data_IF_826657744902
#
_entry.id   IF_826657744902
#
_cell.length_a   1.000
_cell.length_b   1.000
_cell.length_c   1.000
_cell.angle_alpha   90.00
_cell.angle_beta   90.00
_cell.angle_gamma   90.00
#
_symmetry.space_group_name_H-M   'P 1'
#
loop_
_entity.id
_entity.type
_entity.pdbx_description
1 polymer ?
#
# COMPACT_ATOMS: atom_id res chain seq x y z
N UNK A 1 -11.63 -3.06 -12.38
CA UNK A 1 -10.38 -2.12 -12.12
C UNK A 1 -9.85 -1.34 -12.81
N UNK A 2 -9.10 -1.93 -13.71
CA UNK A 2 -8.85 -1.61 -15.34
C UNK A 2 -9.70 -0.49 -16.19
N UNK A 3 -10.99 -0.82 -16.41
CA UNK A 3 -12.03 -0.01 -16.92
C UNK A 3 -11.85 1.46 -16.54
N UNK A 4 -11.91 1.63 -14.98
CA UNK A 4 -12.09 2.80 -14.28
C UNK A 4 -10.87 3.26 -14.23
N UNK A 5 -9.85 3.32 -14.20
CA UNK A 5 -8.29 4.00 -14.40
C UNK A 5 -8.72 4.49 -15.40
N UNK A 6 -8.88 3.74 -16.78
CA UNK A 6 -9.00 4.08 -18.15
C UNK A 6 -9.58 5.40 -17.80
N UNK A 7 -11.14 5.42 -17.75
CA UNK A 7 -11.86 6.18 -17.74
C UNK A 7 -11.04 7.53 -16.95
N UNK A 8 -10.60 7.49 -15.48
CA UNK A 8 -10.58 8.31 -15.26
C UNK A 8 -9.10 9.11 -15.51
N UNK A 9 -8.10 8.39 -16.58
CA UNK A 9 -7.01 8.74 -17.37
C UNK A 9 -7.53 9.55 -18.55
N UNK A 10 -8.26 9.06 -19.65
CA UNK A 10 -9.68 9.56 -20.61
C UNK A 10 -9.55 11.05 -20.22
N UNK A 11 -10.71 10.85 -18.46
CA UNK A 11 -11.22 12.35 -18.61
C UNK A 11 -10.08 13.44 -17.73
N UNK A 12 -9.07 13.12 -17.22
CA UNK A 12 -7.77 13.95 -16.69
C UNK A 12 -8.00 14.42 -15.03
N UNK A 13 -8.50 13.19 -14.62
CA UNK A 13 -8.91 12.79 -13.17
C UNK A 13 -7.34 12.03 -12.32
N UNK A 14 -7.13 11.57 -13.35
CA UNK A 14 -5.96 9.77 -12.60
C UNK A 14 -5.09 10.45 -11.77
N UNK A 15 -4.18 11.36 -12.10
CA UNK A 15 -3.02 11.54 -11.74
C UNK A 15 -2.66 13.25 -12.23
N UNK A 16 -1.99 14.30 -11.48
CA UNK A 16 -1.39 15.39 -12.21
C UNK A 16 -0.09 15.42 -13.31
N UNK A 17 -0.43 16.94 -14.15
CA UNK A 17 0.62 16.45 -15.72
C UNK A 17 2.14 16.42 -15.27
N UNK A 18 2.70 16.50 -13.95
CA UNK A 18 4.08 16.72 -13.39
C UNK A 18 4.21 15.09 -13.17
N UNK A 19 3.20 14.26 -12.24
CA UNK A 19 3.29 12.50 -12.72
C UNK A 19 3.15 12.00 -13.55
N UNK A 20 2.00 12.43 -14.85
CA UNK A 20 2.30 12.09 -15.63
C UNK A 20 3.38 11.75 -16.86
N UNK A 21 4.28 13.50 -16.68
CA UNK A 21 5.16 13.58 -17.41
C UNK A 21 6.98 12.44 -17.11
N UNK A 22 6.82 12.18 -15.38
CA UNK A 22 7.63 11.89 -14.61
C UNK A 22 7.69 10.50 -14.70
N UNK A 23 6.44 9.66 -14.44
CA UNK A 23 5.68 8.27 -15.12
C UNK A 23 7.12 7.63 -15.72
N UNK A 24 7.32 8.02 -17.46
CA UNK A 24 8.38 7.73 -17.84
C UNK A 24 9.27 7.34 -17.77
N UNK A 25 10.06 8.37 -17.11
CA UNK A 25 11.21 8.89 -16.57
C UNK A 25 11.14 7.70 -15.62
N UNK A 26 10.52 7.73 -14.36
CA UNK A 26 10.53 6.62 -13.11
C UNK A 26 10.57 4.98 -13.56
N UNK A 27 9.71 5.16 -14.56
CA UNK A 27 9.83 3.83 -14.94
C UNK A 27 11.12 3.33 -15.76
N UNK A 28 11.32 4.27 -16.58
CA UNK A 28 13.38 3.93 -17.30
C UNK A 28 14.13 3.99 -16.30
N UNK A 29 14.15 4.50 -15.07
CA UNK A 29 15.16 4.71 -14.03
C UNK A 29 15.23 3.33 -13.11
N UNK A 30 13.82 2.45 -13.15
CA UNK A 30 14.02 0.95 -12.30
C UNK A 30 13.73 0.16 -12.82
N UNK A 31 13.69 0.19 -14.45
CA UNK A 31 14.79 -1.04 -15.56
C UNK A 31 16.04 -0.70 -15.64
N UNK A 32 16.70 0.74 -15.64
CA UNK A 32 17.79 0.93 -15.92
C UNK A 32 18.87 0.13 -14.45
N UNK A 33 17.75 0.63 -13.15
CA UNK A 33 18.80 -0.08 -11.85
C UNK A 33 18.53 -1.49 -12.31
N UNK A 34 17.44 -2.20 -12.39
CA UNK A 34 17.05 -3.32 -12.53
C UNK A 34 18.70 -4.01 -13.33
N UNK A 35 18.38 -3.74 -14.34
CA UNK A 35 19.76 -3.83 -15.43
C UNK A 35 20.94 -3.65 -14.81
N UNK A 36 21.42 -2.88 -14.30
CA UNK A 36 22.40 -2.68 -13.47
C UNK A 36 23.10 -4.07 -12.74
N UNK A 37 21.77 -4.16 -11.55
CA UNK A 37 22.48 -4.74 -10.64
C UNK A 37 22.52 -6.15 -11.64
N UNK A 38 21.82 -7.01 -12.32
CA UNK A 38 21.44 -8.32 -13.04
C UNK A 38 23.29 -8.34 -13.74
N UNK A 39 23.31 -6.90 -14.87
CA UNK A 39 25.13 -7.09 -15.16
C UNK A 39 25.95 -7.04 -14.19
N UNK A 40 25.96 -6.36 -13.01
CA UNK A 40 26.95 -6.80 -12.02
C UNK A 40 26.62 -7.98 -11.02
N UNK A 41 25.86 -8.66 -11.73
CA UNK A 41 25.61 -9.85 -10.91
C UNK A 41 26.04 -11.22 -12.00
N UNK A 42 26.56 -11.15 -13.00
CA UNK A 42 27.00 -11.82 -14.26
C UNK A 42 28.29 -12.40 -13.86
N UNK A 43 28.39 -13.95 -13.36
CA UNK A 43 29.32 -14.75 -13.02
C UNK A 43 30.69 -14.54 -14.11
N UNK A 44 31.55 -15.30 -13.99
CA UNK A 44 32.58 -15.32 -15.16
C UNK A 44 32.45 -15.89 -16.59
N UNK A 45 31.42 -16.75 -16.05
CA UNK A 45 30.81 -17.50 -17.53
C UNK A 45 30.11 -16.87 -18.48
N UNK A 46 29.20 -15.71 -17.43
CA UNK A 46 28.47 -14.67 -17.88
C UNK A 46 29.41 -13.83 -18.94
N UNK A 47 30.62 -13.44 -18.02
CA UNK A 47 31.27 -12.27 -18.21
C UNK A 47 31.92 -12.62 -19.88
N UNK A 48 32.14 -13.58 -19.88
CA UNK A 48 33.33 -14.89 -20.72
C UNK A 48 32.32 -14.74 -22.10
N UNK A 49 30.87 -14.85 -21.85
CA UNK A 49 30.01 -14.90 -22.87
C UNK A 49 29.90 -13.46 -23.85
N UNK A 50 30.34 -12.21 -23.45
CA UNK A 50 30.30 -11.37 -24.11
C UNK A 50 29.09 -10.63 -23.32
N UNK A 51 28.20 -10.88 -22.76
CA UNK A 51 26.77 -10.15 -22.58
C UNK A 51 27.17 -8.50 -21.50
N UNK A 52 26.41 -8.12 -22.66
CA UNK A 52 25.93 -6.29 -22.02
C UNK A 52 27.29 -5.29 -22.24
N UNK A 53 28.49 -5.91 -23.00
CA UNK A 53 29.93 -5.75 -23.09
C UNK A 53 29.71 -3.95 -23.57
N UNK A 54 29.22 -4.27 -24.84
CA UNK A 54 28.68 -2.67 -24.90
C UNK A 54 28.14 -1.54 -24.22
N UNK A 55 27.54 -2.12 -22.74
CA UNK A 55 27.13 -0.96 -21.84
C UNK A 55 28.40 -0.26 -21.44
N UNK A 56 28.61 0.92 -21.56
CA UNK A 56 29.21 1.58 -20.79
C UNK A 56 28.95 1.71 -19.21
N UNK A 57 30.71 0.96 -18.47
CA UNK A 57 30.95 1.25 -17.42
C UNK A 57 31.78 1.92 -17.12
N UNK A 58 31.77 2.49 -15.51
CA UNK A 58 32.52 3.48 -15.00
C UNK A 58 31.64 4.45 -13.99
N UNK A 59 31.80 4.24 -12.78
CA UNK A 59 31.04 5.54 -11.90
C UNK A 59 30.27 4.77 -10.92
N UNK A 60 29.73 3.85 -10.80
CA UNK A 60 29.06 2.67 -9.62
C UNK A 60 27.87 3.21 -9.76
N UNK A 61 27.08 2.72 -8.82
CA UNK A 61 25.69 3.44 -8.27
C UNK A 61 25.75 4.67 -7.60
N UNK A 62 25.03 5.79 -7.84
CA UNK A 62 23.83 5.81 -8.87
C UNK A 62 24.13 6.07 -10.21
N UNK A 63 25.16 6.81 -10.22
CA UNK A 63 26.23 7.35 -11.38
C UNK A 63 25.65 6.85 -12.88
N UNK A 64 26.00 5.33 -12.56
CA UNK A 64 26.09 4.32 -14.00
C UNK A 64 24.45 4.27 -14.18
N UNK A 65 23.29 3.79 -13.38
CA UNK A 65 22.14 3.55 -13.97
C UNK A 65 21.11 4.69 -14.18
N UNK A 66 22.02 6.32 -13.54
CA UNK A 66 21.45 7.45 -14.10
C UNK A 66 21.72 7.50 -15.55
N UNK A 67 22.98 7.49 -16.30
CA UNK A 67 23.80 7.35 -17.26
C UNK A 67 22.92 6.11 -18.63
N UNK A 68 22.37 5.37 -18.43
CA UNK A 68 21.98 3.78 -18.22
C UNK A 68 20.34 4.48 -18.78
N UNK A 69 19.87 4.78 -17.80
CA UNK A 69 18.28 5.65 -18.23
C UNK A 69 18.18 6.65 -19.36
N UNK A 70 18.95 7.63 -19.25
CA UNK A 70 19.41 8.26 -20.08
C UNK A 70 20.00 8.22 -22.19
N UNK A 71 20.70 6.81 -22.25
CA UNK A 71 21.04 6.27 -23.22
C UNK A 71 20.16 5.52 -23.49
N UNK A 72 18.94 4.80 -22.61
CA UNK A 72 17.90 4.36 -23.08
C UNK A 72 16.76 5.19 -23.42
N UNK A 73 16.31 6.49 -23.44
CA UNK A 73 15.74 7.43 -24.39
C UNK A 73 16.17 7.46 -25.92
N UNK A 74 17.35 6.53 -26.15
CA UNK A 74 17.73 6.79 -27.75
C UNK A 74 16.62 4.96 -28.29
N UNK A 75 15.98 5.41 -29.14
CA UNK A 75 15.49 4.35 -29.46
C UNK A 75 15.81 3.35 -29.64
N UNK A 76 17.16 3.33 -30.93
CA UNK A 76 17.88 2.32 -31.29
C UNK A 76 18.38 1.51 -30.44
N UNK A 77 19.38 2.49 -29.54
CA UNK A 77 20.30 1.92 -28.29
C UNK A 77 19.06 1.06 -27.64
N UNK A 78 18.01 1.47 -27.29
CA UNK A 78 17.21 0.51 -26.66
C UNK A 78 16.69 -0.61 -27.78
N UNK A 79 16.38 -0.66 -28.49
CA UNK A 79 16.40 -1.90 -29.60
C UNK A 79 17.51 -2.45 -29.59
N UNK A 80 18.87 -2.33 -29.13
CA UNK A 80 19.96 -3.12 -29.26
C UNK A 80 19.99 -3.50 -27.98
N UNK A 81 19.84 -2.92 -26.65
CA UNK A 81 19.39 -3.56 -25.23
C UNK A 81 18.24 -4.85 -25.04
N UNK A 82 17.69 -4.74 -25.53
CA UNK A 82 16.25 -5.62 -25.80
C UNK A 82 16.82 -6.45 -26.85
N UNK A 83 17.56 -6.68 -27.76
CA UNK A 83 17.91 -7.82 -28.39
C UNK A 83 19.56 -8.49 -27.68
N UNK A 84 20.13 -7.50 -26.92
CA UNK A 84 21.21 -8.40 -26.16
C UNK A 84 20.56 -9.33 -25.04
N UNK A 85 19.35 -8.53 -24.36
CA UNK A 85 18.69 -9.13 -22.85
C UNK A 85 18.03 -10.63 -23.66
N UNK A 86 17.94 -10.75 -24.54
CA UNK A 86 16.73 -11.23 -25.76
C UNK A 86 17.92 -12.52 -25.74
N UNK A 87 19.27 -12.29 -25.94
CA UNK A 87 20.40 -13.31 -26.46
C UNK A 87 20.94 -14.02 -24.66
N UNK A 88 20.85 -12.86 -23.84
CA UNK A 88 21.36 -13.17 -22.07
C UNK A 88 20.19 -14.19 -21.71
N UNK A 89 18.71 -13.67 -21.81
CA UNK A 89 17.77 -14.94 -21.09
C UNK A 89 17.71 -16.28 -21.99
N UNK A 90 18.11 -16.50 -23.25
CA UNK A 90 17.93 -17.71 -24.05
C UNK A 90 19.22 -18.32 -23.08
N UNK A 91 20.67 -17.64 -23.07
CA UNK A 91 21.14 -18.37 -22.52
C UNK A 91 21.46 -18.89 -20.76
N UNK A 92 20.48 -17.94 -20.16
CA UNK A 92 20.06 -18.03 -18.81
C UNK A 92 18.96 -19.09 -18.73
N UNK A 93 18.27 -19.79 -19.54
CA UNK A 93 17.28 -20.80 -19.47
C UNK A 93 17.82 -21.99 -19.50
N UNK A 94 18.89 -21.86 -20.52
CA UNK A 94 19.93 -23.16 -20.91
C UNK A 94 20.85 -23.70 -19.70
N UNK A 95 21.89 -22.49 -19.23
CA UNK A 95 22.60 -22.62 -18.14
C UNK A 95 22.37 -21.26 -17.12
N UNK A 96 21.69 -21.95 -15.64
CA UNK A 96 21.96 -20.89 -14.84
C UNK A 96 22.89 -20.12 -14.26
N UNK A 97 24.02 -20.78 -14.50
CA UNK A 97 25.51 -20.08 -14.47
C UNK A 97 25.74 -19.10 -14.68
N UNK A 98 25.34 -19.03 -15.69
CA UNK A 98 25.88 -17.50 -16.19
C UNK A 98 25.62 -16.32 -15.08
N UNK A 99 24.21 -16.05 -14.24
CA UNK A 99 24.75 -15.28 -13.04
C UNK A 99 25.11 -15.93 -11.55
N UNK A 100 25.69 -15.43 -10.78
CA UNK A 100 26.11 -15.55 -9.27
C UNK A 100 25.04 -15.56 -8.48
N UNK A 101 23.65 -14.79 -8.58
CA UNK A 101 22.58 -14.90 -7.68
C UNK A 101 21.05 -14.49 -9.02
N UNK A 102 20.17 -15.62 -8.38
CA UNK A 102 19.39 -16.05 -9.17
C UNK A 102 17.91 -15.50 -8.67
N UNK A 103 17.99 -14.29 -7.70
CA UNK A 103 16.73 -13.13 -7.26
C UNK A 103 16.04 -12.55 -8.04
N UNK A 104 16.48 -11.85 -9.04
CA UNK A 104 16.37 -11.23 -10.71
C UNK A 104 15.00 -11.46 -11.20
N UNK A 105 14.27 -11.23 -11.56
CA UNK A 105 13.14 -11.58 -12.47
C UNK A 105 13.51 -11.29 -13.43
N UNK A 106 14.16 -12.02 -14.31
CA UNK A 106 14.50 -12.02 -15.51
C UNK A 106 13.59 -11.82 -16.62
N UNK A 107 12.27 -12.42 -16.73
CA UNK A 107 11.76 -12.22 -17.70
C UNK A 107 10.30 -11.14 -17.57
N UNK A 108 10.19 -10.82 -16.15
CA UNK A 108 9.60 -9.72 -16.04
C UNK A 108 10.40 -8.21 -16.54
N UNK A 109 11.85 -8.73 -16.31
CA UNK A 109 12.77 -7.34 -16.75
C UNK A 109 12.58 -7.39 -17.94
N UNK A 110 12.83 -8.49 -18.98
CA UNK A 110 12.73 -8.47 -20.18
C UNK A 110 11.47 -7.76 -21.04
N UNK A 111 10.73 -8.10 -20.37
CA UNK A 111 9.00 -7.67 -20.56
C UNK A 111 8.76 -6.41 -20.20
N UNK A 112 9.55 -5.19 -19.75
CA UNK A 112 9.66 -4.06 -19.25
C UNK A 112 10.47 -3.74 -20.24
N UNK A 113 11.15 -4.02 -20.55
CA UNK A 113 12.54 -3.52 -21.77
C UNK A 113 12.02 -3.65 -23.15
N UNK A 114 10.73 -4.54 -23.23
CA UNK A 114 9.98 -4.12 -24.48
C UNK A 114 8.87 -3.25 -24.47
N UNK A 115 7.83 -3.20 -23.32
CA UNK A 115 7.29 -2.03 -22.83
C UNK A 115 7.61 -1.17 -22.83
N UNK A 116 8.86 -0.61 -22.64
CA UNK A 116 9.56 0.55 -22.85
C UNK A 116 9.42 1.10 -24.43
N UNK A 117 9.75 0.43 -25.34
CA UNK A 117 9.80 0.32 -26.78
C UNK A 117 8.46 0.68 -27.21
N UNK A 118 7.51 0.72 -26.33
CA UNK A 118 5.96 0.57 -27.33
C UNK A 118 5.53 2.09 -27.70
N UNK A 119 4.66 2.11 -28.39
CA UNK A 119 3.74 3.98 -28.72
C UNK A 119 3.21 3.90 -27.26
N UNK A 120 3.41 5.11 -26.75
CA UNK A 120 2.82 5.78 -25.60
C UNK A 120 1.53 6.39 -26.00
N UNK A 121 0.66 6.42 -25.32
CA UNK A 121 -0.44 6.96 -25.04
C UNK A 121 -0.24 8.33 -24.52
N UNK A 122 -0.29 9.82 -24.85
CA UNK A 122 -0.09 10.54 -23.72
C UNK A 122 -1.92 10.87 -23.39
N UNK A 123 -1.83 11.66 -22.13
CA UNK A 123 -2.51 12.14 -21.19
C UNK A 123 -2.62 13.28 -20.92
N UNK A 124 -3.46 13.97 -20.79
CA UNK A 124 -3.66 15.49 -19.95
C UNK A 124 -4.12 14.94 -19.00
N UNK A 125 -3.94 16.46 -17.82
CA UNK A 125 -4.50 16.15 -16.07
C UNK A 125 -5.33 17.41 -16.18
N UNK A 126 -6.22 17.22 -15.87
CA UNK A 126 -7.12 18.63 -15.34
C UNK A 126 -7.03 19.05 -13.81
N UNK A 127 -6.23 18.08 -12.99
CA UNK A 127 -5.52 18.37 -11.42
C UNK A 127 -4.66 18.89 -11.50
N UNK A 128 -4.66 20.25 -10.79
CA UNK A 128 -3.07 21.03 -10.50
C UNK A 128 -2.62 20.38 -9.19
N UNK A 129 -3.68 19.74 -8.16
CA UNK A 129 -3.13 19.44 -6.93
C UNK A 129 -3.68 17.71 -7.00
N UNK A 130 -2.88 16.87 -6.32
CA UNK A 130 -3.74 15.32 -5.77
C UNK A 130 -4.87 16.24 -5.17
N UNK A 131 -6.10 15.67 -5.26
CA UNK A 131 -6.97 15.78 -3.98
C UNK A 131 -6.47 14.95 -2.91
N UNK A 132 -6.59 15.96 -2.03
CA UNK A 132 -6.11 15.25 -0.45
C UNK A 132 -7.25 14.20 -0.07
N UNK A 133 -6.84 13.47 0.00
CA UNK A 133 -7.70 12.49 0.55
C UNK A 133 -7.99 12.64 2.27
N UNK A 134 -9.35 13.00 2.52
CA UNK A 134 -9.34 13.12 3.55
C UNK A 134 -9.86 11.78 4.49
N UNK A 135 -9.23 12.02 5.49
CA UNK A 135 -8.84 11.01 6.39
C UNK A 135 -9.96 10.81 7.01
N UNK A 136 -10.45 9.42 7.24
CA UNK A 136 -12.08 9.18 8.09
C UNK A 136 -11.08 7.94 9.44
N UNK A 137 -12.43 8.12 10.30
CA UNK A 137 -12.01 6.71 10.90
C UNK A 137 -12.96 5.16 10.46
N UNK A 138 -12.27 4.62 10.61
CA UNK A 138 -12.77 3.57 10.25
C UNK A 138 -13.62 2.24 10.75
N UNK A 139 -14.15 1.63 10.58
CA UNK A 139 -14.75 0.79 11.18
C UNK A 139 -14.21 -0.11 12.17
N UNK A 140 -13.12 -0.86 11.42
CA UNK A 140 -11.86 -1.31 12.45
C UNK A 140 -11.38 -0.37 13.73
N UNK A 141 -11.11 0.73 13.24
CA UNK A 141 -10.34 1.77 14.19
C UNK A 141 -11.88 2.22 15.63
N UNK A 142 -12.45 1.96 14.97
CA UNK A 142 -13.94 2.34 15.84
C UNK A 142 -13.63 0.72 16.67
N UNK A 143 -13.87 -0.33 16.28
CA UNK A 143 -14.02 -1.97 17.08
C UNK A 143 -12.54 -1.73 17.82
N UNK A 144 -10.94 -1.38 17.29
CA UNK A 144 -10.20 -1.12 18.49
C UNK A 144 -10.27 -0.62 19.43
N UNK A 145 -10.92 1.06 19.18
CA UNK A 145 -11.01 1.72 20.64
C UNK A 145 -12.32 1.24 21.52
N UNK A 146 -13.57 0.17 20.73
CA UNK A 146 -14.48 -0.01 21.45
C UNK A 146 -13.86 -1.33 22.85
N UNK A 147 -12.84 -2.00 21.94
CA UNK A 147 -12.63 -3.24 22.44
C UNK A 147 -11.41 -3.04 23.33
N UNK A 148 -10.68 -1.76 23.90
CA UNK A 148 -10.54 -1.40 25.13
C UNK A 148 -10.94 -1.07 26.34
N UNK A 149 -12.14 -0.77 26.16
CA UNK A 149 -13.10 -0.75 27.50
C UNK A 149 -13.69 0.45 28.07
N UNK A 150 -14.15 0.89 29.36
CA UNK A 150 -14.77 1.81 29.82
C UNK A 150 -13.56 3.02 30.15
N UNK A 151 -12.26 2.23 30.27
CA UNK A 151 -11.17 3.61 31.09
C UNK A 151 -11.37 3.07 32.60
N UNK A 152 -12.49 2.24 33.08
CA UNK A 152 -12.27 2.17 34.55
C UNK A 152 -12.12 0.55 34.62
N UNK A 153 -10.95 0.88 36.07
CA UNK A 153 -10.33 -0.43 36.12
C UNK A 153 -11.35 -2.20 35.68
N UNK A 154 -10.48 -2.57 35.27
CA UNK A 154 -11.51 -4.44 34.99
C UNK A 154 -12.75 -3.50 34.08
N UNK A 155 -12.89 -2.68 33.82
CA UNK A 155 -14.22 -2.75 32.71
C UNK A 155 -14.55 -3.12 31.87
N UNK A 156 -13.13 -3.48 31.11
CA UNK A 156 -13.28 -4.81 29.68
C UNK A 156 -14.03 -5.75 30.14
N UNK A 157 -13.42 -6.52 31.33
CA UNK A 157 -14.27 -7.57 31.38
C UNK A 157 -15.70 -7.42 31.85
N UNK A 158 -16.08 -6.29 32.71
CA UNK A 158 -17.39 -6.28 33.06
C UNK A 158 -18.08 -6.42 31.94
N UNK A 159 -17.41 -5.80 31.08
CA UNK A 159 -18.33 -5.46 29.76
C UNK A 159 -18.64 -6.44 29.10
N UNK A 160 -17.63 -7.66 29.00
CA UNK A 160 -17.37 -8.58 28.07
C UNK A 160 -18.38 -9.68 28.91
N UNK A 161 -18.15 -9.37 30.25
CA UNK A 161 -19.15 -10.86 31.48
C UNK A 161 -20.90 -10.06 31.05
N UNK A 162 -21.29 -9.27 30.98
CA UNK A 162 -22.60 -8.52 30.71
C UNK A 162 -23.26 -8.74 29.15
N UNK A 163 -22.30 -8.46 28.51
CA UNK A 163 -22.26 -9.05 26.89
C UNK A 163 -22.59 -10.29 26.53
N UNK A 164 -22.06 -11.55 27.24
CA UNK A 164 -22.09 -12.95 27.30
C UNK A 164 -23.73 -13.46 27.90
N UNK A 165 -24.25 -12.46 29.00
CA UNK A 165 -25.40 -12.90 29.45
C UNK A 165 -27.32 -12.11 28.03
N UNK A 166 -27.90 -12.54 28.75
CA UNK A 166 -29.13 -12.83 28.00
C UNK A 166 -29.95 -11.57 28.20
N UNK A 167 -29.29 -10.06 27.86
CA UNK A 167 -29.75 -9.36 28.01
C UNK A 167 -29.80 -8.51 26.44
N UNK A 168 -31.36 -7.49 26.53
CA UNK A 168 -31.68 -7.08 25.28
C UNK A 168 -30.85 -5.50 24.97
N UNK A 169 -30.98 -5.48 23.60
CA UNK A 169 -30.05 -4.13 23.04
C UNK A 169 -29.75 -3.03 24.03
N UNK A 170 -31.10 -2.72 24.06
CA UNK A 170 -31.46 -1.29 25.59
C UNK A 170 -30.94 -1.55 26.61
N UNK A 171 -31.04 -2.74 27.70
CA UNK A 171 -30.60 -2.83 28.68
C UNK A 171 -28.74 -2.90 28.29
N UNK A 172 -28.37 -3.18 27.49
CA UNK A 172 -27.02 -3.81 26.83
C UNK A 172 -26.55 -2.39 26.51
N UNK A 173 -27.05 -0.79 25.97
CA UNK A 173 -26.95 0.07 25.66
C UNK A 173 -26.59 1.15 27.13
N UNK A 174 -27.60 0.63 28.01
CA UNK A 174 -27.83 1.06 29.30
C UNK A 174 -26.78 1.20 30.00
N UNK A 175 -26.48 -0.06 30.41
CA UNK A 175 -25.45 -0.42 31.26
C UNK A 175 -24.05 0.37 30.64
N UNK A 176 -24.02 0.26 29.44
CA UNK A 176 -22.59 0.58 28.79
C UNK A 176 -22.64 2.44 29.22
N UNK A 177 -23.76 3.18 29.04
CA UNK A 177 -24.21 4.24 29.34
C UNK A 177 -23.16 4.94 30.86
N UNK A 178 -24.00 3.59 31.51
CA UNK A 178 -23.88 3.61 33.21
C UNK A 178 -22.34 3.20 33.40
N UNK A 179 -21.34 2.18 32.63
CA UNK A 179 -20.18 2.38 33.11
C UNK A 179 -18.99 2.99 32.08
N UNK A 180 -18.97 3.56 31.27
CA UNK A 180 -18.12 4.98 30.71
C UNK A 180 -18.57 6.07 31.68
N UNK A 181 -20.07 6.37 32.31
CA UNK A 181 -20.14 7.40 32.61
C UNK A 181 -20.26 8.94 31.25
N UNK A 182 -19.07 9.88 32.32
CA UNK A 182 -18.72 10.69 31.52
C UNK A 182 -17.58 11.34 31.63
N UNK A 183 -16.69 11.48 30.61
CA UNK A 183 -15.51 11.27 30.66
C UNK A 183 -14.73 11.30 29.06
N UNK A 184 -13.84 10.92 28.84
CA UNK A 184 -12.95 10.70 28.05
C UNK A 184 -11.54 10.28 28.12
N UNK A 185 -10.77 10.00 26.75
CA UNK A 185 -9.56 9.78 26.35
C UNK A 185 -9.01 10.28 25.35
N UNK A 186 -7.91 10.50 25.90
CA UNK A 186 -6.61 10.79 24.32
C UNK A 186 -5.85 9.90 24.29
N UNK A 187 -5.32 9.53 23.05
CA UNK A 187 -5.26 9.01 21.88
C UNK A 187 -5.78 7.62 21.71
N UNK A 188 -7.22 7.57 21.35
CA UNK A 188 -7.94 6.73 21.53
C UNK A 188 -8.49 5.93 20.11
N UNK A 189 -7.60 6.54 19.25
CA UNK A 189 -7.89 5.93 18.24
C UNK A 189 -6.11 4.80 17.44
N UNK A 190 -6.20 3.96 17.69
CA UNK A 190 -5.34 2.86 17.62
C UNK A 190 -4.07 3.76 16.38
N UNK A 191 -2.81 4.13 16.61
CA UNK A 191 -1.47 4.48 15.70
C UNK A 191 -2.30 5.99 15.22
N UNK A 192 -2.86 6.52 15.70
CA UNK A 192 -3.23 8.11 15.60
C UNK A 192 -2.86 8.88 16.51
N UNK A 193 -2.17 9.74 17.13
CA UNK A 193 -1.61 10.99 17.77
C UNK A 193 -2.22 12.02 17.00
N UNK A 194 -3.16 12.44 18.34
CA UNK A 194 -4.27 13.20 18.20
C UNK A 194 -5.60 12.70 17.75
N UNK A 195 -5.76 11.66 18.73
CA UNK A 195 -7.22 11.38 18.38
C UNK A 195 -7.78 11.61 19.95
N UNK A 196 -8.73 12.21 20.02
CA UNK A 196 -9.70 11.95 21.49
C UNK A 196 -10.98 10.95 20.89
N UNK A 197 -11.46 10.22 22.26
CA UNK A 197 -12.75 9.90 22.63
C UNK A 197 -13.19 10.85 23.90
N UNK A 198 -14.25 10.72 23.41
CA UNK A 198 -15.22 12.30 24.47
C UNK A 198 -16.87 11.12 24.81
N UNK A 199 -16.92 10.82 26.17
CA UNK A 199 -18.69 10.12 26.04
C UNK A 199 -19.54 10.76 27.14
N UNK A 200 -20.46 10.76 26.93
CA UNK A 200 -21.69 11.26 27.80
C UNK A 200 -22.74 10.46 27.54
N UNK A 201 -24.13 10.90 28.33
CA UNK A 201 -24.95 10.59 28.56
C UNK A 201 -25.79 10.28 26.81
N UNK A 202 -25.20 11.02 25.69
CA UNK A 202 -25.87 10.94 24.72
C UNK A 202 -25.13 9.45 23.91
N UNK A 203 -23.93 9.49 24.19
CA UNK A 203 -22.92 8.04 23.34
C UNK A 203 -21.24 8.60 23.21
N UNK A 204 -20.75 8.04 22.43
CA UNK A 204 -19.24 7.96 22.57
C UNK A 204 -19.16 9.08 21.21
N UNK A 205 -18.13 9.91 20.97
CA UNK A 205 -17.39 10.28 20.03
C UNK A 205 -15.91 10.50 20.06
N UNK A 206 -15.35 9.91 18.67
CA UNK A 206 -14.76 9.91 18.19
C UNK A 206 -13.63 10.80 17.39
N UNK A 207 -12.95 11.60 17.56
CA UNK A 207 -12.08 12.27 17.32
C UNK A 207 -10.45 12.06 16.54
N UNK A 208 -10.72 12.49 15.98
CA UNK A 208 -9.40 12.01 14.72
C UNK A 208 -9.09 13.76 14.04
N UNK A 209 -7.18 13.89 14.15
CA UNK A 209 -7.03 14.96 13.36
C UNK A 209 -7.34 14.92 11.81
N UNK A 210 -7.67 16.11 11.05
CA UNK A 210 -7.78 15.91 9.60
C UNK A 210 -9.01 15.02 9.56
N UNK A 211 -9.80 14.49 10.68
CA UNK A 211 -10.83 13.61 9.96
C UNK A 211 -12.61 14.02 10.57
N UNK A 212 -13.72 14.04 9.76
CA UNK A 212 -15.05 14.35 10.41
C UNK A 212 -14.91 13.08 11.70
N UNK A 213 -15.65 13.99 12.55
CA UNK A 213 -15.91 13.61 14.17
C UNK A 213 -17.11 12.17 13.77
N UNK A 214 -16.66 10.94 14.62
CA UNK A 214 -17.71 9.98 14.28
C UNK A 214 -18.75 9.63 15.80
N UNK A 215 -19.83 10.14 15.83
CA UNK A 215 -20.80 10.38 16.86
C UNK A 215 -21.18 8.46 16.37
N UNK A 216 -21.43 7.82 17.93
CA UNK A 216 -22.16 6.73 18.45
C UNK A 216 -22.90 6.71 19.91
N UNK A 217 -24.41 6.33 19.18
CA UNK A 217 -25.51 6.18 20.46
C UNK A 217 -24.90 4.97 21.00
N UNK A 218 -25.32 4.99 22.37
CA UNK A 218 -25.14 3.99 23.28
C UNK A 218 -25.33 2.45 22.59
N UNK A 219 -27.13 2.65 21.76
CA UNK A 219 -27.06 1.19 21.27
C UNK A 219 -26.45 0.90 20.08
N UNK A 220 -25.73 1.93 19.25
CA UNK A 220 -24.72 1.55 17.93
C UNK A 220 -23.52 1.04 18.82
N UNK A 221 -23.39 1.42 19.69
CA UNK A 221 -21.81 0.87 20.67
C UNK A 221 -21.70 -0.26 20.78
N UNK A 222 -23.48 -0.68 21.33
CA UNK A 222 -23.89 -2.18 22.31
C UNK A 222 -23.59 -3.36 20.65
N UNK A 223 -24.80 -2.83 19.29
CA UNK A 223 -24.69 -3.82 18.51
C UNK A 223 -23.09 -4.05 17.85
N UNK A 224 -22.29 -3.14 18.34
CA UNK A 224 -20.77 -3.27 17.50
C UNK A 224 -20.12 -4.13 18.30
N UNK A 225 -20.36 -4.00 19.70
CA UNK A 225 -19.45 -4.76 20.69
C UNK A 225 -20.26 -6.66 20.67
N UNK A 226 -21.90 -6.42 20.27
CA UNK A 226 -22.17 -7.86 19.91
C UNK A 226 -21.78 -8.61 18.67
N UNK A 227 -21.40 -7.70 17.46
CA UNK A 227 -20.86 -8.53 16.15
C UNK A 227 -19.63 -8.77 16.79
N UNK A 228 -18.85 -7.91 17.21
CA UNK A 228 -17.20 -8.33 17.76
C UNK A 228 -17.23 -9.46 18.44
N UNK A 229 -18.36 -9.35 19.34
CA UNK A 229 -18.12 -11.40 20.46
C UNK A 229 -18.89 -12.24 19.50
N UNK A 230 -19.21 -12.12 18.22
CA UNK A 230 -19.87 -13.34 17.74
C UNK A 230 -18.61 -13.40 16.76
N UNK A 231 -18.22 -12.51 15.96
CA UNK A 231 -17.38 -12.85 15.22
C UNK A 231 -15.58 -13.84 16.03
N UNK A 232 -15.58 -13.28 17.18
CA UNK A 232 -14.30 -13.70 17.81
C UNK A 232 -14.96 -15.82 18.38
N UNK A 233 -16.17 -15.65 19.16
CA UNK A 233 -16.91 -16.99 18.80
C UNK A 233 -16.60 -17.45 18.03
N UNK A 234 -16.85 -17.28 16.40
CA UNK A 234 -17.30 -18.05 15.46
C UNK A 234 -15.32 -18.25 14.76
N UNK A 235 -15.07 -17.38 14.86
CA UNK A 235 -13.65 -17.45 14.67
C UNK A 235 -13.00 -18.46 15.16
N UNK A 236 -12.90 -18.41 16.24
CA UNK A 236 -12.56 -19.38 17.28
C UNK A 236 -13.12 -20.84 17.50
N UNK A 237 -13.91 -21.40 17.03
CA UNK A 237 -14.67 -22.69 16.46
C UNK A 237 -14.37 -22.97 15.00
N UNK A 238 -13.19 -22.30 14.33
CA UNK A 238 -12.86 -23.10 13.09
C UNK A 238 -11.63 -23.30 12.94
N UNK A 239 -10.95 -23.50 13.90
CA UNK A 239 -9.62 -24.15 14.64
C UNK A 239 -9.39 -25.36 14.82
#
# INVERSE_FOLDING_TARGET
AASKINELLENGEFAINVELSEALDYERDRISESLWYLIHDLSEKGKEQGFFEFLEKGGGFPDETKRLSEALKNPEYLVDVIKEYGRFLEAYREDREVLRFHYHKVDSLYQKLQELALPRKEYTSNLTELPKVKAFITEDEVFATLSRGSGIDRGKERITKFFKENHTLQEKANFLKDEYGIGGSSHAVSGAMGSDEWHDAKGLKLQKNNCNDVFLTWSSVAKRILMSCFIKIFMKKRK
#
